data_IF_105644469892
#
_entry.id   IF_105644469892
#
_cell.length_a   1.000
_cell.length_b   1.000
_cell.length_c   1.000
_cell.angle_alpha   90.00
_cell.angle_beta   90.00
_cell.angle_gamma   90.00
#
_symmetry.space_group_name_H-M   'P 1'
#
loop_
_entity.id
_entity.type
_entity.pdbx_description
1 polymer ?
#
# COMPACT_ATOMS: atom_id res chain seq x y z
N UNK A 1 -22.59 20.68 -27.04
CA UNK A 1 -22.16 20.47 -25.44
C UNK A 1 -21.41 19.23 -26.02
N UNK A 2 -20.30 18.65 -26.31
CA UNK A 2 -19.98 16.89 -26.36
C UNK A 2 -19.22 16.79 -24.87
N UNK A 3 -20.15 15.97 -24.43
CA UNK A 3 -19.42 15.37 -22.96
C UNK A 3 -17.81 14.69 -23.51
N UNK A 4 -16.82 15.26 -22.99
CA UNK A 4 -15.68 14.23 -23.45
C UNK A 4 -15.58 13.33 -22.13
N UNK A 5 -15.97 12.32 -22.33
CA UNK A 5 -15.70 11.36 -21.66
C UNK A 5 -14.89 10.70 -21.87
N UNK A 6 -13.80 11.47 -20.89
CA UNK A 6 -12.46 10.98 -20.27
C UNK A 6 -12.23 9.70 -20.02
N UNK A 7 -11.54 8.77 -21.10
CA UNK A 7 -11.14 7.77 -20.82
C UNK A 7 -10.37 7.48 -19.93
N UNK A 8 -10.47 7.03 -18.67
CA UNK A 8 -9.31 6.66 -17.84
C UNK A 8 -8.53 6.07 -18.06
N UNK A 9 -7.23 5.92 -18.67
CA UNK A 9 -6.45 5.03 -19.22
C UNK A 9 -5.92 4.25 -18.16
N UNK A 10 -6.19 2.91 -17.73
CA UNK A 10 -6.54 1.97 -17.38
C UNK A 10 -5.29 1.00 -17.53
N UNK A 11 -4.64 1.35 -18.78
CA UNK A 11 -3.40 0.44 -19.07
C UNK A 11 -1.58 0.05 -18.42
N UNK A 12 -2.21 1.31 -17.38
CA UNK A 12 -1.31 1.32 -16.54
C UNK A 12 -1.60 0.67 -14.56
N UNK A 13 -2.59 -0.01 -14.72
CA UNK A 13 -3.17 -0.24 -13.35
C UNK A 13 -2.43 -1.04 -12.81
N UNK A 14 -1.56 -1.66 -11.54
CA UNK A 14 -0.77 -2.91 -11.43
C UNK A 14 -2.05 -4.00 -11.40
N UNK A 15 -1.89 -5.06 -11.00
CA UNK A 15 -2.39 -6.64 -11.09
C UNK A 15 -2.61 -6.95 -9.64
N UNK A 16 -2.83 -7.36 -9.21
CA UNK A 16 -3.50 -8.52 -7.98
C UNK A 16 -2.57 -8.99 -7.34
N UNK A 17 -1.04 -9.45 -8.00
CA UNK A 17 -0.29 -9.97 -7.43
C UNK A 17 1.03 -8.76 -6.92
N UNK A 18 1.01 -7.88 -8.04
CA UNK A 18 1.86 -6.35 -7.84
C UNK A 18 0.85 -5.55 -6.47
N UNK A 19 -0.22 -5.83 -6.30
CA UNK A 19 -0.81 -5.08 -5.14
C UNK A 19 -0.21 -5.53 -3.66
N UNK A 20 -0.31 -6.98 -3.64
CA UNK A 20 0.20 -8.05 -2.85
C UNK A 20 1.39 -7.74 -2.46
N UNK A 21 2.43 -7.67 -3.59
CA UNK A 21 3.81 -7.17 -3.53
C UNK A 21 4.13 -6.10 -2.84
N UNK A 22 3.19 -4.90 -3.42
CA UNK A 22 3.35 -3.79 -2.93
C UNK A 22 3.04 -3.54 -1.21
N UNK A 23 1.88 -4.41 -1.03
CA UNK A 23 1.88 -4.39 0.45
C UNK A 23 2.96 -4.97 1.34
N UNK A 24 3.17 -6.18 0.69
CA UNK A 24 4.71 -6.67 1.25
C UNK A 24 5.72 -5.52 1.65
N UNK A 25 6.30 -4.68 0.54
CA UNK A 25 7.26 -3.92 0.93
C UNK A 25 6.84 -2.79 1.64
N UNK A 26 5.28 -2.69 1.82
CA UNK A 26 5.18 -1.58 3.07
C UNK A 26 5.54 -1.84 4.09
N UNK A 27 4.71 -3.35 4.42
CA UNK A 27 4.51 -4.06 5.33
C UNK A 27 6.24 -4.05 6.07
N UNK A 28 7.23 -4.78 5.30
CA UNK A 28 8.31 -4.73 5.37
C UNK A 28 9.57 -3.15 5.72
N UNK A 29 9.34 -2.41 5.19
CA UNK A 29 9.28 -1.15 5.37
C UNK A 29 9.05 -0.41 6.73
N UNK A 30 7.98 -0.53 7.13
CA UNK A 30 6.72 -0.53 8.53
C UNK A 30 8.34 -1.13 9.42
N UNK A 31 8.23 -2.41 9.12
CA UNK A 31 8.90 -2.81 10.65
C UNK A 31 10.86 -2.68 10.54
N UNK A 32 11.09 -2.31 9.48
CA UNK A 32 12.42 -1.66 9.46
C UNK A 32 12.45 -0.23 9.94
N UNK A 33 11.40 0.48 10.40
CA UNK A 33 11.06 1.68 10.83
C UNK A 33 10.77 1.67 12.12
N UNK A 34 9.78 0.28 12.71
CA UNK A 34 9.83 -0.12 13.69
C UNK A 34 11.04 -0.28 15.06
N UNK A 35 11.91 -0.70 13.88
CA UNK A 35 13.31 -1.26 14.09
C UNK A 35 14.20 -0.01 14.78
N UNK A 36 14.38 0.61 13.70
CA UNK A 36 14.78 1.68 13.86
C UNK A 36 14.71 2.51 15.18
N UNK A 37 13.13 2.77 14.89
CA UNK A 37 12.57 3.59 16.36
C UNK A 37 12.81 3.12 17.67
N UNK A 38 13.01 1.70 17.76
CA UNK A 38 13.93 0.75 18.68
C UNK A 38 15.24 0.96 19.09
N UNK A 39 15.92 1.14 18.01
CA UNK A 39 16.93 1.50 18.07
C UNK A 39 17.47 3.03 18.55
N UNK A 40 16.87 4.06 17.87
CA UNK A 40 17.26 5.08 18.20
C UNK A 40 17.17 6.12 20.05
N UNK A 41 15.63 4.68 20.49
CA UNK A 41 15.26 5.21 21.83
C UNK A 41 16.51 4.53 22.49
N UNK A 42 17.23 3.36 22.43
CA UNK A 42 18.14 2.63 22.93
C UNK A 42 19.62 3.32 22.92
N UNK A 43 19.90 3.92 21.74
CA UNK A 43 20.84 4.72 21.83
C UNK A 43 20.94 6.02 22.45
N UNK A 44 19.83 6.88 22.78
CA UNK A 44 19.21 8.20 24.07
C UNK A 44 19.69 7.39 25.25
N UNK A 45 19.01 6.46 25.67
CA UNK A 45 19.06 6.23 26.79
C UNK A 45 20.55 5.43 27.20
N UNK A 46 21.23 5.09 26.33
CA UNK A 46 22.73 4.49 26.58
C UNK A 46 23.47 5.66 27.00
N UNK A 47 22.92 7.06 26.39
CA UNK A 47 23.68 8.49 26.62
C UNK A 47 23.64 8.97 27.77
N UNK A 48 24.90 8.72 28.58
CA UNK A 48 25.87 9.57 29.99
C UNK A 48 25.45 11.23 29.61
N UNK A 49 24.46 11.61 29.48
CA UNK A 49 24.29 13.30 29.65
C UNK A 49 23.38 13.81 30.63
N UNK A 50 23.61 14.71 30.96
CA UNK A 50 23.01 15.51 31.82
C UNK A 50 22.56 17.01 31.92
N UNK A 51 21.83 17.75 32.24
CA UNK A 51 21.59 19.41 32.13
C UNK A 51 21.18 19.56 30.55
N UNK A 52 21.16 20.50 30.07
CA UNK A 52 20.80 21.16 28.82
C UNK A 52 21.26 20.23 27.84
N UNK A 53 22.07 19.37 27.72
CA UNK A 53 22.69 18.43 26.46
C UNK A 53 21.72 16.87 26.68
N UNK A 54 21.31 16.62 27.81
CA UNK A 54 20.38 15.70 27.84
C UNK A 54 18.75 16.23 27.21
N UNK A 55 18.08 17.62 27.34
CA UNK A 55 17.06 17.80 27.23
C UNK A 55 17.06 18.20 25.61
N UNK A 56 18.14 18.49 25.03
CA UNK A 56 18.25 18.79 23.61
C UNK A 56 18.09 17.42 23.14
N UNK A 57 18.82 16.02 23.63
CA UNK A 57 19.22 14.56 23.27
C UNK A 57 17.33 14.48 23.42
N UNK A 58 16.66 14.30 23.96
CA UNK A 58 15.13 14.20 24.50
C UNK A 58 14.40 14.46 23.46
N UNK A 59 14.69 15.73 23.38
CA UNK A 59 13.79 16.90 22.72
C UNK A 59 13.68 15.98 21.02
N UNK A 60 15.54 16.14 20.49
CA UNK A 60 15.51 15.60 19.23
C UNK A 60 15.01 14.16 19.33
N UNK A 61 15.17 13.36 20.30
CA UNK A 61 14.79 12.11 19.86
C UNK A 61 13.18 11.62 20.11
N UNK A 62 12.63 12.35 20.53
CA UNK A 62 11.02 12.85 20.71
C UNK A 62 10.43 13.47 19.38
N UNK A 63 10.96 14.02 18.82
CA UNK A 63 11.02 14.45 17.66
C UNK A 63 10.91 13.30 16.68
N UNK A 64 12.16 12.65 16.52
CA UNK A 64 12.44 11.75 15.47
C UNK A 64 11.61 10.41 15.85
N UNK A 65 11.03 10.06 16.76
CA UNK A 65 10.36 9.04 17.04
C UNK A 65 9.11 9.23 16.67
N UNK A 66 8.56 10.46 16.83
CA UNK A 66 7.04 10.72 16.75
C UNK A 66 6.88 10.70 15.06
N UNK A 67 8.12 11.25 14.32
CA UNK A 67 7.86 11.30 12.37
C UNK A 67 7.80 9.49 12.24
N UNK A 68 8.76 9.25 13.34
CA UNK A 68 8.98 7.61 12.59
C UNK A 68 7.25 6.61 13.18
N UNK A 69 6.84 7.20 14.40
CA UNK A 69 5.58 6.56 14.63
C UNK A 69 4.34 7.28 13.12
N UNK A 70 4.47 8.53 12.88
CA UNK A 70 3.80 9.17 11.89
C UNK A 70 3.83 8.10 10.05
N UNK A 71 5.09 8.01 9.92
CA UNK A 71 5.38 6.84 9.17
C UNK A 71 4.86 5.26 8.59
N UNK A 72 5.23 5.17 9.87
CA UNK A 72 4.92 3.51 10.15
C UNK A 72 3.23 3.77 9.86
N UNK A 73 2.31 4.56 10.23
CA UNK A 73 0.58 4.62 10.22
C UNK A 73 0.65 4.70 8.60
N UNK A 74 0.97 5.38 8.19
CA UNK A 74 1.35 5.74 6.64
C UNK A 74 1.27 4.51 6.20
N UNK A 75 2.49 3.95 5.69
CA UNK A 75 2.78 2.95 5.40
C UNK A 75 1.61 2.04 6.01
N UNK A 76 1.16 1.68 7.08
CA UNK A 76 0.25 0.70 7.59
C UNK A 76 -1.06 0.78 6.85
N UNK A 77 -1.23 1.98 6.27
CA UNK A 77 -2.77 2.52 5.84
C UNK A 77 -2.67 1.63 4.24
N UNK A 78 -1.45 2.53 3.65
CA UNK A 78 -1.14 2.17 2.36
C UNK A 78 -0.93 0.61 1.92
N UNK A 79 -0.39 -0.57 3.02
CA UNK A 79 -0.69 -1.58 2.62
C UNK A 79 -1.55 -2.24 2.94
N UNK A 80 -2.92 -1.77 3.94
CA UNK A 80 -4.27 -2.27 3.91
C UNK A 80 -5.11 -1.71 2.65
N UNK A 81 -4.97 -0.85 2.11
CA UNK A 81 -5.51 -0.45 0.64
C UNK A 81 -4.93 -1.02 -0.39
N UNK A 82 -3.46 -1.49 -0.65
CA UNK A 82 -3.03 -2.49 -1.16
C UNK A 82 -3.58 -3.74 -1.62
N UNK A 83 -3.94 -4.42 -0.01
CA UNK A 83 -4.74 -5.81 -0.15
C UNK A 83 -5.88 -5.86 -0.40
N UNK A 84 -6.55 -4.42 -0.28
CA UNK A 84 -8.23 -3.86 -0.81
C UNK A 84 -8.04 -4.04 -2.24
N UNK A 85 -7.31 -3.29 -2.95
CA UNK A 85 -7.05 -3.15 -4.40
C UNK A 85 -6.85 -4.84 -4.97
N UNK A 86 -5.96 -5.51 -4.17
CA UNK A 86 -5.57 -6.74 -4.93
C UNK A 86 -6.61 -7.69 -4.13
N UNK A 87 -8.20 -7.83 -3.94
CA UNK A 87 -9.33 -8.39 -3.30
C UNK A 87 -9.70 -7.95 -4.57
N UNK A 88 -10.40 -7.10 -4.91
CA UNK A 88 -11.09 -6.11 -5.61
C UNK A 88 -10.69 -6.93 -7.04
N UNK A 89 -9.40 -6.65 -7.71
CA UNK A 89 -9.03 -7.27 -8.45
C UNK A 89 -8.98 -8.73 -8.50
N UNK A 90 -9.03 -9.60 -7.72
CA UNK A 90 -8.89 -11.15 -7.91
C UNK A 90 -10.91 -11.01 -8.32
N UNK A 91 -11.61 -10.64 -7.34
CA UNK A 91 -13.09 -10.11 -7.31
C UNK A 91 -13.63 -10.16 -9.06
N UNK A 92 -13.18 -9.25 -9.41
CA UNK A 92 -13.27 -8.92 -10.72
C UNK A 92 -13.09 -10.11 -11.84
N UNK A 93 -11.41 -10.09 -11.52
CA UNK A 93 -11.13 -11.43 -12.21
C UNK A 93 -12.28 -12.62 -12.52
N UNK A 94 -12.44 -13.46 -11.28
CA UNK A 94 -13.08 -14.36 -10.99
C UNK A 94 -14.44 -14.06 -11.27
N UNK A 95 -15.21 -12.44 -11.53
CA UNK A 95 -16.56 -12.01 -12.01
C UNK A 95 -16.58 -12.26 -13.66
N UNK A 96 -15.53 -12.26 -14.16
CA UNK A 96 -15.71 -12.17 -15.21
C UNK A 96 -14.73 -13.30 -16.18
N UNK A 97 -14.34 -14.21 -15.18
CA UNK A 97 -14.04 -16.00 -15.94
C UNK A 97 -15.45 -16.66 -15.99
N UNK A 98 -16.67 -16.48 -14.87
CA UNK A 98 -17.99 -16.88 -14.86
C UNK A 98 -18.32 -16.23 -16.02
N UNK A 99 -18.54 -14.82 -16.13
CA UNK A 99 -19.64 -14.46 -17.11
C UNK A 99 -18.91 -14.84 -18.90
N UNK A 100 -17.60 -15.03 -18.72
CA UNK A 100 -17.31 -16.50 -20.14
C UNK A 100 -17.32 -17.37 -20.69
N UNK A 101 -17.90 -18.00 -19.38
CA UNK A 101 -18.71 -19.74 -19.07
C UNK A 101 -19.69 -19.51 -19.06
N UNK A 102 -20.33 -18.13 -19.17
CA UNK A 102 -22.27 -18.41 -18.97
C UNK A 102 -22.78 -18.06 -20.40
N UNK A 103 -24.14 -18.68 -20.87
CA UNK A 103 -24.87 -18.61 -21.49
C UNK A 103 -24.98 -17.12 -22.17
N UNK A 104 -24.61 -15.93 -21.00
CA UNK A 104 -24.89 -14.50 -21.13
C UNK A 104 -23.34 -13.73 -22.29
N UNK A 105 -22.92 -14.61 -22.10
CA UNK A 105 -21.45 -13.89 -23.17
C UNK A 105 -22.49 -14.32 -24.57
N UNK A 106 -23.04 -14.97 -25.62
CA UNK A 106 -24.00 -15.13 -26.15
C UNK A 106 -24.91 -14.12 -26.66
N UNK A 107 -25.59 -13.95 -25.44
CA UNK A 107 -26.04 -12.66 -25.72
C UNK A 107 -25.78 -11.09 -25.21
N UNK A 108 -24.63 -10.96 -25.10
CA UNK A 108 -23.57 -9.86 -25.34
C UNK A 108 -22.51 -10.15 -25.42
N UNK A 109 -21.37 -9.81 -26.35
CA UNK A 109 -20.35 -10.05 -26.41
C UNK A 109 -20.00 -9.09 -25.34
N UNK A 110 -18.61 -9.95 -25.54
CA UNK A 110 -17.75 -9.95 -24.15
C UNK A 110 -16.64 -8.47 -24.22
N UNK A 111 -17.11 -7.47 -23.78
CA UNK A 111 -16.20 -6.53 -23.74
C UNK A 111 -14.81 -6.75 -23.14
N UNK A 112 -13.75 -5.95 -24.01
CA UNK A 112 -12.27 -6.55 -23.67
C UNK A 112 -12.40 -6.45 -22.50
N UNK A 113 -11.39 -7.21 -21.12
CA UNK A 113 -11.21 -6.72 -19.74
C UNK A 113 -10.25 -5.58 -19.74
N UNK A 114 -10.73 -4.76 -18.06
CA UNK A 114 -9.56 -3.91 -18.57
C UNK A 114 -8.22 -4.54 -18.00
N UNK A 115 -6.82 -3.90 -18.63
CA UNK A 115 -5.73 -4.27 -18.62
C UNK A 115 -5.02 -4.68 -17.58
N UNK A 116 -5.17 -4.80 -16.45
CA UNK A 116 -4.68 -4.88 -15.14
C UNK A 116 -5.18 -6.28 -14.67
N UNK A 117 -6.11 -7.05 -15.58
CA UNK A 117 -6.98 -8.70 -15.42
C UNK A 117 -6.15 -9.67 -15.96
N UNK A 118 -4.97 -10.07 -14.97
CA UNK A 118 -4.73 -11.30 -16.03
C UNK A 118 -5.55 -12.59 -15.98
N UNK A 119 -6.00 -13.19 -17.50
CA UNK A 119 -6.30 -14.38 -17.78
C UNK A 119 -5.08 -15.76 -18.09
N UNK A 120 -5.65 -16.63 -17.22
CA UNK A 120 -4.99 -17.79 -17.50
C UNK A 120 -5.44 -18.58 -18.91
#
# INVERSE_FOLDING_TARGET
MSSETSVVDTGGMPTASEYRHIATVLDDARHQLDTLAAQLRSLADGLVLSGPQRTAIDATTGVSLANIRAATVDLEQQAVEARHRATICDAYTAAYGRFLRSDEVDASPPQRPAPWVRYG
#
